data_IF_665374460331
#
_entry.id   IF_665374460331
#
_cell.length_a   1.000
_cell.length_b   1.000
_cell.length_c   1.000
_cell.angle_alpha   90.00
_cell.angle_beta   90.00
_cell.angle_gamma   90.00
#
_symmetry.space_group_name_H-M   'P 1'
#
loop_
_entity.id
_entity.type
_entity.pdbx_description
1 polymer ?
#
# COMPACT_ATOMS: atom_id res chain seq x y z
N UNK A 1 -11.94 85.47 35.20
CA UNK A 1 -12.10 83.78 35.87
C UNK A 1 -13.23 83.06 35.01
N UNK A 2 -12.28 82.19 34.47
CA UNK A 2 -13.02 81.35 33.01
C UNK A 2 -12.91 80.23 33.69
N UNK A 3 -13.54 79.12 34.32
CA UNK A 3 -13.42 77.98 34.36
C UNK A 3 -13.52 76.48 33.43
N UNK A 4 -12.29 75.90 33.03
CA UNK A 4 -12.26 75.10 32.06
C UNK A 4 -12.97 73.51 32.42
N UNK A 5 -13.68 73.22 31.84
CA UNK A 5 -14.28 71.79 32.39
C UNK A 5 -13.40 70.80 31.44
N UNK A 6 -12.23 69.88 32.05
CA UNK A 6 -11.89 68.89 31.25
C UNK A 6 -13.16 67.94 31.19
N UNK A 7 -13.32 67.68 30.00
CA UNK A 7 -13.94 65.72 29.76
C UNK A 7 -13.14 64.50 29.71
N UNK A 8 -12.80 64.13 30.27
CA UNK A 8 -12.83 62.85 30.52
C UNK A 8 -13.09 61.54 29.63
N UNK A 9 -12.41 61.35 28.35
CA UNK A 9 -13.54 60.28 27.61
C UNK A 9 -12.86 59.14 28.12
N UNK A 10 -13.44 58.10 28.98
CA UNK A 10 -13.26 56.54 28.58
C UNK A 10 -13.09 56.09 27.61
N UNK A 11 -11.83 55.00 27.18
CA UNK A 11 -11.85 54.24 25.90
C UNK A 11 -12.05 53.07 27.02
N UNK A 12 -13.32 52.55 26.09
CA UNK A 12 -13.86 50.74 26.74
C UNK A 12 -13.11 50.24 25.87
N UNK A 13 -12.11 49.00 26.29
CA UNK A 13 -11.48 48.32 25.42
C UNK A 13 -12.51 47.11 25.60
N UNK A 14 -13.00 46.56 24.51
CA UNK A 14 -13.80 45.46 24.01
C UNK A 14 -12.90 44.42 23.80
N UNK A 15 -12.36 43.40 24.57
CA UNK A 15 -11.51 42.32 24.60
C UNK A 15 -12.59 41.03 23.74
N UNK A 16 -12.35 41.03 22.67
CA UNK A 16 -13.07 40.26 22.02
C UNK A 16 -12.46 38.60 21.87
N UNK A 17 -13.07 38.37 23.08
CA UNK A 17 -12.52 36.47 23.10
C UNK A 17 -12.81 35.59 21.75
N UNK A 18 -11.30 35.39 21.33
CA UNK A 18 -12.00 34.81 20.26
C UNK A 18 -11.97 32.86 20.92
N UNK A 19 -13.06 32.94 20.48
CA UNK A 19 -13.41 31.32 21.11
C UNK A 19 -13.01 30.17 19.91
N UNK A 20 -12.19 29.70 20.22
CA UNK A 20 -11.39 28.98 19.18
C UNK A 20 -11.83 27.53 19.31
N UNK A 21 -12.97 27.83 18.02
CA UNK A 21 -13.58 26.56 17.09
C UNK A 21 -12.48 24.97 17.91
N UNK A 22 -13.38 24.42 18.71
CA UNK A 22 -12.65 22.79 18.93
C UNK A 22 -12.08 22.17 17.64
N UNK A 23 -11.10 21.51 17.64
CA UNK A 23 -10.17 20.87 16.67
C UNK A 23 -11.09 19.85 16.29
N UNK A 24 -12.03 19.51 15.61
CA UNK A 24 -12.73 18.29 15.08
C UNK A 24 -11.76 17.08 15.13
N UNK A 25 -11.82 16.34 16.08
CA UNK A 25 -11.34 15.03 16.00
C UNK A 25 -11.19 14.57 14.80
N UNK A 26 -10.31 14.05 13.82
CA UNK A 26 -10.17 13.33 12.81
C UNK A 26 -10.85 11.56 13.30
N UNK A 27 -11.63 11.41 12.21
CA UNK A 27 -12.30 9.97 12.48
C UNK A 27 -11.54 9.01 11.85
N UNK A 28 -11.47 8.01 12.61
CA UNK A 28 -10.69 6.73 12.04
C UNK A 28 -11.63 6.23 10.22
N UNK A 29 -10.51 5.61 9.83
CA UNK A 29 -11.38 5.57 8.50
C UNK A 29 -12.56 4.75 8.12
N UNK A 30 -13.33 5.05 7.34
CA UNK A 30 -14.64 3.93 6.90
C UNK A 30 -14.96 2.72 5.97
N UNK A 31 -15.58 1.95 6.13
CA UNK A 31 -14.95 0.69 5.22
C UNK A 31 -16.11 1.28 4.26
N UNK A 32 -15.90 0.66 3.01
CA UNK A 32 -15.75 1.20 1.74
C UNK A 32 -16.32 -0.41 0.81
N UNK A 33 -17.23 -0.18 0.02
CA UNK A 33 -17.35 -1.57 -0.84
C UNK A 33 -15.90 -2.29 -2.17
N UNK A 34 -15.20 -2.03 -1.41
CA UNK A 34 -13.25 -1.76 -2.18
C UNK A 34 -12.73 -3.60 -1.71
N UNK A 35 -12.30 -4.04 -2.83
CA UNK A 35 -12.22 -5.15 -3.04
C UNK A 35 -10.72 -5.44 -2.89
N UNK A 36 -10.25 -6.17 -1.34
CA UNK A 36 -8.41 -6.39 -0.74
C UNK A 36 -8.09 -6.86 -2.19
N UNK A 37 -8.23 -7.64 -2.71
CA UNK A 37 -7.41 -8.27 -3.72
C UNK A 37 -7.26 -7.57 -5.08
N UNK A 38 -8.00 -6.12 -5.06
CA UNK A 38 -7.42 -5.60 -6.48
C UNK A 38 -6.93 -4.30 -5.78
N UNK A 39 -6.01 -4.69 -4.61
CA UNK A 39 -5.18 -3.30 -3.88
C UNK A 39 -4.13 -3.35 -4.20
N UNK A 40 -3.28 -2.20 -4.96
CA UNK A 40 -1.94 -1.59 -5.29
C UNK A 40 -1.34 -0.95 -4.62
N UNK A 41 -0.25 -0.74 -4.48
CA UNK A 41 0.57 0.29 -3.61
C UNK A 41 1.72 0.67 -4.56
N UNK A 42 2.16 1.99 -4.18
CA UNK A 42 3.28 2.19 -5.22
C UNK A 42 4.29 3.70 -4.01
N UNK A 43 5.36 3.87 -4.38
CA UNK A 43 6.06 5.14 -2.88
C UNK A 43 7.24 5.25 -4.23
N UNK A 44 7.75 6.31 -3.41
CA UNK A 44 9.04 7.02 -3.74
C UNK A 44 9.97 7.46 -2.91
N UNK A 45 11.30 6.90 -3.03
CA UNK A 45 12.77 6.54 -2.45
C UNK A 45 12.48 5.75 -0.85
N UNK A 46 12.18 6.48 0.08
CA UNK A 46 11.69 5.51 1.56
C UNK A 46 10.06 4.82 1.19
N UNK A 47 9.56 5.20 0.74
CA UNK A 47 8.18 4.97 0.00
C UNK A 47 8.45 3.56 -0.89
N UNK A 48 9.61 4.28 -1.94
CA UNK A 48 9.04 2.39 -2.73
C UNK A 48 9.93 1.70 -2.29
N UNK A 49 10.83 1.78 -1.49
CA UNK A 49 11.75 0.77 -0.36
C UNK A 49 10.16 0.17 0.62
N UNK A 50 9.80 0.70 0.85
CA UNK A 50 8.45 0.26 1.69
C UNK A 50 7.03 -0.28 0.87
N UNK A 51 7.34 0.21 0.03
CA UNK A 51 6.16 -0.35 -1.28
C UNK A 51 6.89 -1.83 -1.91
N UNK A 52 8.10 -1.71 -1.88
CA UNK A 52 8.45 -3.11 -2.21
C UNK A 52 8.65 -4.31 -1.19
N UNK A 53 8.80 -3.64 0.55
CA UNK A 53 8.32 -4.53 1.79
C UNK A 53 7.36 -5.11 1.48
N UNK A 54 6.19 -4.14 1.67
CA UNK A 54 4.93 -4.15 1.75
C UNK A 54 4.10 -5.05 0.93
N UNK A 55 4.34 -4.86 -0.23
CA UNK A 55 4.18 -5.56 -1.78
C UNK A 55 5.12 -6.89 -1.78
N UNK A 56 5.82 -7.52 -1.01
CA UNK A 56 6.44 -8.73 -1.05
C UNK A 56 5.70 -9.38 -0.01
N UNK A 57 5.93 -8.76 1.40
CA UNK A 57 4.93 -9.11 2.76
C UNK A 57 3.08 -9.69 2.64
N UNK A 58 2.79 -8.90 1.79
CA UNK A 58 0.97 -9.27 1.78
C UNK A 58 0.72 -8.95 0.25
N UNK A 59 1.52 -9.96 -0.62
CA UNK A 59 1.47 -10.33 -2.12
C UNK A 59 0.41 -10.98 -2.82
N UNK A 60 -0.54 -11.84 -1.53
CA UNK A 60 -1.68 -12.18 -1.95
C UNK A 60 -2.80 -10.99 -2.36
N UNK A 61 -2.49 -10.27 -1.51
CA UNK A 61 -3.61 -9.40 -1.64
C UNK A 61 -3.06 -7.71 -2.37
N UNK A 62 -1.66 -8.09 -2.90
CA UNK A 62 -1.26 -7.02 -3.71
C UNK A 62 -1.58 -7.15 -4.89
N UNK A 63 -2.09 -6.43 -5.87
CA UNK A 63 -2.06 -6.91 -7.42
C UNK A 63 -0.86 -6.10 -8.07
N UNK A 64 -0.53 -5.27 -7.34
CA UNK A 64 0.58 -3.74 -8.29
C UNK A 64 1.43 -3.18 -7.27
N UNK A 65 2.53 -3.06 -8.17
CA UNK A 65 3.83 -2.69 -6.66
C UNK A 65 4.37 -1.17 -7.94
N UNK A 66 4.14 0.18 -7.69
CA UNK A 66 5.23 1.02 -8.14
C UNK A 66 6.16 1.24 -7.13
N UNK A 67 7.23 1.00 -7.84
CA UNK A 67 8.62 1.61 -7.41
C UNK A 67 9.46 2.79 -7.99
N UNK A 68 9.50 3.75 -7.10
CA UNK A 68 9.52 5.15 -7.76
C UNK A 68 11.68 5.02 -7.17
N UNK A 69 12.50 5.11 -7.99
CA UNK A 69 13.85 5.44 -7.03
C UNK A 69 14.22 4.42 -5.87
N UNK A 70 13.70 3.28 -6.12
CA UNK A 70 13.82 2.77 -4.70
C UNK A 70 14.71 1.43 -5.04
N UNK A 71 15.01 0.61 -4.38
CA UNK A 71 15.76 -0.54 -4.18
C UNK A 71 15.17 -1.97 -3.95
N UNK A 72 15.64 -2.93 -3.54
CA UNK A 72 15.58 -4.10 -3.79
C UNK A 72 14.70 -4.78 -2.01
N UNK A 73 14.17 -5.60 -2.04
CA UNK A 73 13.53 -6.32 -0.95
C UNK A 73 14.85 -6.16 0.09
N UNK A 74 14.52 -5.96 1.57
CA UNK A 74 15.81 -5.51 2.48
C UNK A 74 17.09 -5.63 2.15
N UNK A 75 16.98 -4.34 1.81
CA UNK A 75 18.19 -3.77 0.87
C UNK A 75 19.71 -3.46 2.24
N UNK A 76 19.03 -2.79 3.27
CA UNK A 76 19.40 -2.30 4.54
C UNK A 76 20.34 -3.17 4.96
N UNK A 77 20.30 -4.20 5.62
CA UNK A 77 20.60 -5.80 6.05
C UNK A 77 21.25 -5.97 5.20
N UNK A 78 21.08 -6.78 4.36
CA UNK A 78 21.73 -7.56 3.03
C UNK A 78 23.21 -7.72 3.17
N UNK A 79 23.73 -6.35 3.85
CA UNK A 79 24.51 -6.42 4.34
C UNK A 79 25.29 -7.17 5.21
N UNK A 80 24.79 -6.86 6.27
CA UNK A 80 24.93 -7.29 7.55
C UNK A 80 24.66 -8.41 7.87
N UNK A 81 26.20 -9.21 7.70
CA UNK A 81 26.35 -10.29 8.61
C UNK A 81 26.79 -10.89 9.69
N UNK A 82 26.88 -9.67 10.80
CA UNK A 82 26.76 -9.55 12.28
C UNK A 82 26.15 -9.13 12.87
N UNK A 83 25.95 -9.73 14.52
CA UNK A 83 24.76 -8.85 15.17
C UNK A 83 25.26 -7.45 15.55
N UNK A 84 26.62 -7.42 15.49
CA UNK A 84 27.46 -5.96 16.10
C UNK A 84 26.78 -4.50 14.53
N UNK A 85 26.58 -5.61 13.53
CA UNK A 85 26.36 -4.77 12.69
C UNK A 85 24.82 -4.49 12.10
N UNK A 86 23.98 -5.36 12.92
CA UNK A 86 22.62 -5.07 12.88
C UNK A 86 22.21 -4.08 14.08
N UNK A 87 23.02 -3.77 14.98
CA UNK A 87 22.29 -2.42 15.56
C UNK A 87 23.08 -0.82 15.49
N UNK A 88 24.00 -0.82 14.82
CA UNK A 88 24.85 0.76 14.59
C UNK A 88 24.80 0.89 12.68
N UNK A 89 24.49 0.09 11.82
CA UNK A 89 25.23 0.08 10.55
C UNK A 89 23.61 0.13 9.57
N UNK A 90 22.81 -0.21 10.04
CA UNK A 90 21.48 -0.62 8.85
C UNK A 90 21.52 0.45 8.26
N UNK A 91 21.28 2.09 8.85
CA UNK A 91 21.54 3.52 8.66
C UNK A 91 22.81 4.07 7.84
N UNK A 92 23.86 3.27 7.76
CA UNK A 92 25.03 3.28 7.06
C UNK A 92 25.02 2.78 5.82
N UNK A 93 24.26 1.30 5.30
CA UNK A 93 23.86 0.46 4.46
C UNK A 93 22.44 1.05 3.59
N UNK A 94 21.68 1.77 4.50
CA UNK A 94 20.70 2.44 3.77
C UNK A 94 20.89 3.52 2.55
N UNK A 95 21.75 4.94 3.25
CA UNK A 95 22.52 6.14 2.86
C UNK A 95 23.42 5.45 2.02
N UNK A 96 24.47 4.21 2.24
CA UNK A 96 25.43 3.95 0.97
C UNK A 96 25.12 2.84 0.35
N UNK A 97 25.18 2.04 0.48
CA UNK A 97 25.27 0.80 -0.60
C UNK A 97 23.62 0.84 -1.87
N UNK A 98 22.33 1.01 -0.44
CA UNK A 98 21.74 1.07 -0.86
C UNK A 98 20.48 2.62 -1.64
N UNK A 99 21.76 3.63 -1.12
CA UNK A 99 21.41 4.89 -2.19
C UNK A 99 22.52 5.29 -2.90
N UNK A 100 23.70 5.36 -2.51
CA UNK A 100 24.88 5.30 -3.75
C UNK A 100 25.16 4.58 -4.50
N UNK A 101 25.25 3.31 -4.03
CA UNK A 101 25.58 2.04 -4.47
C UNK A 101 27.32 1.57 -4.37
N UNK A 102 27.34 0.23 -4.98
CA UNK A 102 26.80 -0.74 -5.44
C UNK A 102 25.84 -0.95 -4.42
N UNK A 103 24.45 -2.04 -4.67
CA UNK A 103 23.81 -2.32 -4.14
C UNK A 103 24.09 -3.64 -3.20
N UNK A 104 23.80 -4.46 -2.46
CA UNK A 104 24.13 -5.84 -1.71
C UNK A 104 23.63 -6.64 -2.77
N UNK A 105 24.66 -8.04 -2.66
CA UNK A 105 24.39 -9.11 -3.56
C UNK A 105 23.08 -9.32 -3.48
N UNK A 106 22.31 -9.58 -4.85
CA UNK A 106 20.48 -9.79 -4.89
C UNK A 106 20.02 -11.68 -4.29
N UNK A 107 21.72 -12.01 -4.32
CA UNK A 107 20.82 -13.36 -3.85
C UNK A 107 21.20 -13.73 -1.99
N UNK A 108 21.08 -12.38 -1.72
CA UNK A 108 21.03 -12.52 -0.54
C UNK A 108 19.60 -11.81 -0.06
N UNK A 109 18.95 -10.98 -0.98
CA UNK A 109 17.58 -10.72 -0.45
C UNK A 109 16.81 -11.74 -1.45
N UNK A 110 16.79 -12.59 -2.07
CA UNK A 110 16.59 -14.05 -2.36
C UNK A 110 16.11 -14.73 -1.64
N UNK A 111 17.46 -14.86 -1.11
CA UNK A 111 17.57 -15.78 0.44
C UNK A 111 16.54 -15.67 1.08
N UNK A 112 16.70 -13.82 1.75
CA UNK A 112 16.20 -13.33 3.12
C UNK A 112 14.55 -13.44 2.43
N UNK A 113 13.96 -13.23 0.99
CA UNK A 113 12.40 -13.46 0.99
C UNK A 113 11.95 -14.84 1.23
N UNK A 114 12.67 -15.61 0.32
CA UNK A 114 12.67 -17.54 0.46
C UNK A 114 12.23 -17.51 1.73
N UNK A 115 13.20 -17.42 2.77
CA UNK A 115 13.40 -18.38 4.04
C UNK A 115 11.65 -17.56 4.70
N UNK A 116 11.83 -15.88 4.78
CA UNK A 116 10.37 -15.65 5.85
C UNK A 116 9.38 -16.05 4.76
N UNK A 117 9.06 -16.35 3.50
CA UNK A 117 8.09 -17.06 3.31
C UNK A 117 7.82 -18.35 3.34
N UNK A 118 9.14 -19.15 3.48
CA UNK A 118 9.34 -20.60 3.97
C UNK A 118 8.72 -20.67 5.95
N UNK A 119 9.06 -19.65 6.71
CA UNK A 119 8.43 -19.59 8.14
C UNK A 119 6.99 -18.70 8.00
N UNK A 120 6.10 -18.55 7.00
CA UNK A 120 4.71 -17.81 6.96
C UNK A 120 4.53 -16.21 7.42
N UNK A 121 6.19 -15.63 7.90
CA UNK A 121 6.36 -14.08 7.98
C UNK A 121 6.19 -13.38 6.80
N UNK A 122 6.42 -13.60 5.85
CA UNK A 122 5.46 -12.95 4.21
C UNK A 122 4.71 -14.15 3.67
N UNK A 123 3.53 -13.86 2.92
CA UNK A 123 2.96 -14.47 1.76
C UNK A 123 3.98 -15.47 0.86
N UNK A 124 3.17 -16.94 0.46
CA UNK A 124 4.26 -17.28 -0.60
C UNK A 124 4.17 -16.75 -1.92
N UNK A 125 5.92 -16.66 -2.47
CA UNK A 125 5.95 -15.87 -3.38
C UNK A 125 5.91 -15.77 -4.88
N UNK A 126 4.92 -17.00 -4.60
CA UNK A 126 3.99 -17.45 -6.27
C UNK A 126 3.16 -16.27 -6.16
N UNK A 127 2.82 -15.52 -5.20
CA UNK A 127 1.87 -14.22 -5.47
C UNK A 127 2.44 -13.18 -5.89
N UNK A 128 4.25 -13.17 -5.82
CA UNK A 128 4.74 -12.16 -6.38
C UNK A 128 4.55 -12.11 -7.83
N UNK A 129 4.58 -13.30 -8.32
CA UNK A 129 4.62 -13.89 -9.81
C UNK A 129 3.64 -13.58 -10.63
N UNK A 130 2.55 -13.00 -10.40
CA UNK A 130 1.11 -12.08 -10.61
C UNK A 130 1.29 -11.02 -10.39
N UNK A 131 1.89 -10.02 -9.98
CA UNK A 131 1.95 -8.70 -9.68
C UNK A 131 2.29 -7.97 -10.82
N UNK A 132 1.64 -6.87 -11.32
CA UNK A 132 1.92 -6.00 -11.98
C UNK A 132 3.11 -5.09 -11.22
N UNK A 133 4.29 -4.82 -11.78
CA UNK A 133 5.35 -4.40 -11.17
C UNK A 133 5.81 -3.15 -12.38
N UNK A 134 5.69 -1.50 -11.73
CA UNK A 134 6.26 -0.54 -12.30
C UNK A 134 7.60 -0.23 -11.41
N UNK A 135 8.38 0.24 -12.23
CA UNK A 135 9.85 0.73 -11.82
C UNK A 135 10.04 1.68 -12.48
N UNK A 136 10.71 2.86 -11.56
CA UNK A 136 10.92 3.68 -12.21
C UNK A 136 12.48 4.94 -11.62
N UNK A 137 13.18 5.25 -12.80
CA UNK A 137 14.48 6.02 -12.36
C UNK A 137 14.41 7.05 -13.53
N UNK A 138 14.67 8.13 -12.96
CA UNK A 138 15.35 9.46 -13.52
C UNK A 138 16.15 9.59 -14.15
N UNK A 139 16.76 10.07 -15.18
CA UNK A 139 18.49 9.78 -15.51
C UNK A 139 18.95 10.74 -15.16
N UNK A 140 18.55 11.96 -13.89
CA UNK A 140 18.91 13.14 -13.49
C UNK A 140 19.12 12.86 -11.99
N UNK A 141 18.23 11.54 -11.49
CA UNK A 141 18.66 11.30 -9.97
C UNK A 141 19.58 10.97 -9.30
N UNK A 142 20.08 12.46 -8.65
CA UNK A 142 21.35 12.62 -7.94
C UNK A 142 20.93 12.18 -6.47
N UNK A 143 20.15 11.36 -5.95
CA UNK A 143 20.09 11.10 -4.50
C UNK A 143 19.98 9.90 -4.79
N UNK A 144 19.26 8.47 -5.37
CA UNK A 144 19.34 7.39 -5.62
C UNK A 144 20.04 6.75 -6.68
N UNK A 145 21.52 6.24 -6.94
CA UNK A 145 21.75 5.40 -8.01
C UNK A 145 20.87 4.60 -8.70
N UNK A 146 21.09 4.37 -10.02
CA UNK A 146 20.15 3.97 -11.00
C UNK A 146 20.24 1.71 -10.32
N UNK A 147 21.68 2.16 -10.48
CA UNK A 147 22.23 0.37 -9.87
C UNK A 147 21.18 -0.31 -8.76
N UNK A 148 20.57 0.92 -7.85
CA UNK A 148 19.84 0.75 -6.71
C UNK A 148 18.31 0.22 -6.86
N UNK A 149 18.01 1.05 -8.21
CA UNK A 149 16.68 0.51 -8.54
C UNK A 149 16.64 -0.42 -9.72
N UNK A 150 17.79 -0.66 -10.24
CA UNK A 150 18.22 -1.80 -11.58
C UNK A 150 18.23 -3.18 -10.55
N UNK A 151 18.31 -2.83 -9.09
CA UNK A 151 18.13 -4.42 -8.47
C UNK A 151 16.90 -4.65 -7.73
N UNK A 152 15.95 -3.39 -8.08
CA UNK A 152 14.92 -3.57 -7.64
C UNK A 152 14.20 -4.08 -8.29
N UNK A 153 14.28 -3.79 -9.87
CA UNK A 153 14.20 -4.31 -11.52
C UNK A 153 14.33 -6.00 -11.48
N UNK A 154 15.27 -6.10 -11.15
CA UNK A 154 16.15 -7.85 -10.85
C UNK A 154 15.58 -8.64 -9.67
N UNK A 155 15.05 -8.15 -8.79
CA UNK A 155 14.53 -8.74 -7.41
C UNK A 155 12.93 -8.99 -8.50
N UNK A 156 12.18 -8.51 -8.59
CA UNK A 156 10.68 -8.70 -9.36
C UNK A 156 11.30 -9.64 -10.58
N UNK A 157 12.21 -8.91 -11.35
CA UNK A 157 12.42 -9.81 -12.68
C UNK A 157 12.50 -11.58 -11.99
N UNK A 158 13.58 -11.92 -10.88
CA UNK A 158 13.28 -13.87 -10.56
C UNK A 158 12.18 -13.79 -10.55
N UNK A 159 11.01 -13.37 -9.38
CA UNK A 159 10.40 -13.69 -8.69
C UNK A 159 8.90 -13.97 -10.15
N UNK A 160 8.87 -12.92 -11.31
CA UNK A 160 8.16 -13.26 -12.14
C UNK A 160 8.02 -13.79 -13.07
N UNK A 161 9.73 -14.12 -13.07
CA UNK A 161 9.68 -15.55 -14.26
C UNK A 161 9.85 -15.33 -15.66
N UNK A 162 9.83 -16.16 -16.52
CA UNK A 162 9.85 -15.79 -18.51
C UNK A 162 8.27 -15.48 -18.22
N UNK A 163 7.57 -16.31 -17.98
CA UNK A 163 6.04 -16.18 -18.20
C UNK A 163 5.37 -15.08 -17.87
N UNK A 164 5.69 -14.67 -16.75
CA UNK A 164 5.34 -13.43 -16.18
C UNK A 164 5.89 -11.83 -16.66
N UNK A 165 7.00 -11.85 -17.30
CA UNK A 165 8.12 -10.65 -18.03
C UNK A 165 7.48 -9.58 -18.45
N UNK A 166 6.28 -10.00 -19.04
CA UNK A 166 5.07 -8.70 -19.70
C UNK A 166 4.81 -7.93 -18.24
N UNK A 167 4.76 -8.43 -16.98
CA UNK A 167 4.38 -7.86 -15.78
C UNK A 167 4.98 -6.85 -15.14
N UNK A 168 6.35 -6.57 -15.43
CA UNK A 168 7.21 -5.49 -15.39
C UNK A 168 7.53 -4.69 -16.51
N UNK A 169 7.23 -3.18 -16.19
CA UNK A 169 7.51 -2.24 -16.74
C UNK A 169 8.83 -1.36 -16.41
N UNK A 170 9.71 -1.31 -16.79
CA UNK A 170 10.94 -0.44 -16.25
C UNK A 170 11.19 0.89 -16.92
N UNK A 171 11.08 2.30 -16.61
CA UNK A 171 10.68 3.41 -16.84
C UNK A 171 12.25 4.08 -16.96
N UNK A 172 13.62 4.32 -17.30
CA UNK A 172 14.87 4.88 -17.25
C UNK A 172 15.07 5.88 -18.11
N UNK A 173 13.69 6.53 -19.37
CA UNK A 173 14.17 7.18 -20.01
C UNK A 173 13.82 9.01 -19.91
N UNK A 174 13.43 9.19 -18.89
CA UNK A 174 12.91 10.36 -18.57
C UNK A 174 13.76 11.54 -17.85
N UNK A 175 14.34 12.50 -17.75
CA UNK A 175 14.93 13.22 -17.53
C UNK A 175 15.08 13.99 -16.29
N UNK A 176 14.16 13.43 -15.20
CA UNK A 176 13.60 13.84 -13.88
C UNK A 176 14.62 13.47 -12.93
N UNK A 177 14.70 14.53 -12.21
CA UNK A 177 15.86 14.45 -11.05
C UNK A 177 15.13 13.03 -9.88
N UNK A 178 15.42 13.18 -8.78
CA UNK A 178 14.72 12.43 -7.07
C UNK A 178 13.44 12.91 -7.34
N UNK A 179 12.43 12.40 -7.82
CA UNK A 179 10.99 12.59 -7.95
C UNK A 179 10.02 11.37 -8.17
N UNK A 180 8.71 11.98 -7.61
CA UNK A 180 7.69 11.91 -8.16
C UNK A 180 7.44 12.54 -9.72
N UNK A 181 7.18 11.96 -10.97
CA UNK A 181 7.27 13.00 -12.14
C UNK A 181 5.34 13.12 -12.71
N UNK A 182 5.37 14.09 -12.54
CA UNK A 182 3.81 14.26 -13.13
C UNK A 182 3.82 15.02 -14.79
N UNK A 183 2.59 15.22 -15.04
CA UNK A 183 2.81 16.02 -16.73
C UNK A 183 2.62 17.51 -15.98
N UNK A 184 2.63 18.26 -17.05
CA UNK A 184 2.63 19.65 -17.40
C UNK A 184 1.44 20.15 -17.43
N UNK A 185 1.09 21.00 -15.84
CA UNK A 185 -0.04 21.72 -15.80
C UNK A 185 -0.11 23.12 -15.13
N UNK A 186 -0.56 24.19 -15.66
CA UNK A 186 -0.57 25.15 -15.18
C UNK A 186 -1.27 25.66 -13.87
N UNK A 187 -1.49 24.84 -13.42
CA UNK A 187 -2.10 25.19 -11.62
C UNK A 187 -0.67 24.43 -10.68
N UNK A 188 -0.27 23.63 -11.45
CA UNK A 188 1.30 23.12 -11.11
C UNK A 188 2.72 23.84 -11.03
N UNK A 189 2.45 25.14 -10.98
CA UNK A 189 3.51 25.92 -11.31
C UNK A 189 4.37 26.23 -10.24
N UNK A 190 3.59 26.10 -9.14
CA UNK A 190 4.98 25.56 -7.83
C UNK A 190 5.60 24.39 -7.42
N UNK A 191 5.39 23.52 -8.47
CA UNK A 191 6.11 22.16 -8.42
C UNK A 191 7.48 22.47 -9.25
N UNK A 192 8.80 21.06 -9.03
CA UNK A 192 10.24 21.86 -9.67
C UNK A 192 10.38 21.48 -10.85
N UNK A 193 10.69 21.66 -11.57
CA UNK A 193 11.39 21.83 -12.89
C UNK A 193 12.07 19.98 -12.87
N UNK A 194 11.24 19.65 -14.37
CA UNK A 194 12.13 18.27 -14.35
C UNK A 194 13.32 17.67 -14.00
N UNK A 195 14.43 18.56 -13.55
CA UNK A 195 15.70 18.14 -13.48
C UNK A 195 15.98 18.20 -11.80
N UNK A 196 15.45 18.46 -10.90
CA UNK A 196 15.59 18.92 -10.00
C UNK A 196 15.93 17.67 -8.97
N UNK A 197 16.51 17.58 -7.79
CA UNK A 197 16.36 17.20 -6.74
C UNK A 197 16.53 17.60 -5.28
N UNK A 198 14.99 18.71 -5.08
CA UNK A 198 14.89 19.16 -3.88
C UNK A 198 13.49 18.90 -3.36
N UNK A 199 13.23 19.52 -2.51
CA UNK A 199 12.11 19.53 -1.87
C UNK A 199 10.89 20.50 -3.11
N UNK A 200 9.75 19.90 -3.54
CA UNK A 200 8.83 18.98 -2.34
C UNK A 200 9.50 17.36 -3.44
N UNK A 201 10.49 17.37 -4.49
CA UNK A 201 10.65 15.93 -4.84
C UNK A 201 9.36 15.46 -6.07
N UNK A 202 8.55 16.31 -6.24
CA UNK A 202 7.64 16.46 -7.44
C UNK A 202 8.10 17.24 -8.93
N UNK A 203 8.39 16.49 -9.80
CA UNK A 203 8.96 17.46 -10.95
C UNK A 203 7.57 17.07 -11.84
N UNK A 204 7.40 18.76 -12.77
CA UNK A 204 6.80 18.60 -13.83
C UNK A 204 7.80 18.09 -15.26
N UNK A 205 7.46 17.16 -15.59
CA UNK A 205 8.45 16.25 -16.87
C UNK A 205 7.49 16.17 -17.97
N UNK A 206 6.69 16.56 -17.78
CA UNK A 206 5.40 16.36 -18.95
C UNK A 206 5.35 14.54 -19.05
N UNK A 207 5.02 13.66 -18.12
CA UNK A 207 5.40 12.34 -17.99
C UNK A 207 4.40 12.14 -17.12
N UNK A 208 3.06 11.26 -17.43
CA UNK A 208 1.69 11.43 -16.15
C UNK A 208 2.36 10.03 -15.47
N UNK A 209 3.21 10.05 -14.42
CA UNK A 209 3.31 8.88 -14.18
C UNK A 209 2.62 8.25 -13.10
N UNK A 210 1.08 8.56 -12.09
CA UNK A 210 0.75 7.98 -11.71
C UNK A 210 -0.56 7.48 -12.58
N UNK A 211 -0.89 8.17 -14.18
CA UNK A 211 -1.66 7.15 -14.63
C UNK A 211 -1.07 6.59 -15.56
N UNK A 212 0.36 6.21 -15.51
CA UNK A 212 1.17 5.04 -16.25
C UNK A 212 1.48 3.65 -15.03
N UNK A 213 1.29 4.12 -13.88
CA UNK A 213 1.61 3.20 -12.63
C UNK A 213 0.24 2.55 -12.51
N UNK A 214 -0.85 3.13 -12.37
CA UNK A 214 -2.02 2.69 -12.63
C UNK A 214 -2.85 1.64 -13.23
N UNK A 215 -2.56 2.38 -15.03
CA UNK A 215 -3.15 1.69 -16.21
C UNK A 215 -2.01 0.24 -16.31
N UNK A 216 -0.75 0.37 -16.27
CA UNK A 216 0.07 -0.95 -15.76
C UNK A 216 -0.58 -2.10 -14.74
N UNK A 217 -0.78 -1.58 -13.80
CA UNK A 217 -1.54 -2.31 -12.91
C UNK A 217 -2.67 -2.80 -13.01
N UNK A 218 -3.87 -2.02 -13.14
CA UNK A 218 -5.36 -2.00 -13.50
C UNK A 218 -5.67 -2.42 -15.18
N UNK A 219 -4.52 -2.26 -16.10
CA UNK A 219 -5.25 -2.17 -17.73
C UNK A 219 -5.68 -0.46 -17.93
N UNK A 220 -6.42 -1.40 -19.13
CA UNK A 220 -7.43 -0.28 -19.63
C UNK A 220 -8.41 0.76 -18.61
N UNK A 221 -8.25 2.48 -18.36
CA UNK A 221 -8.56 3.10 -17.11
C UNK A 221 -9.15 4.31 -18.21
N UNK A 222 -10.51 4.30 -17.82
CA UNK A 222 -11.06 5.91 -17.87
C UNK A 222 -9.98 7.45 -17.52
N UNK A 223 -10.19 8.59 -18.87
CA UNK A 223 -9.59 9.33 -18.91
C UNK A 223 -9.52 10.22 -17.41
N UNK A 224 -8.07 10.56 -16.86
CA UNK A 224 -8.12 11.48 -15.41
C UNK A 224 -8.96 12.48 -15.27
N UNK A 225 -9.24 12.77 -14.36
CA UNK A 225 -10.38 14.18 -14.40
C UNK A 225 -9.52 15.40 -14.26
N UNK A 226 -9.46 15.85 -15.44
CA UNK A 226 -8.26 17.33 -15.05
C UNK A 226 -9.14 18.58 -14.78
N UNK A 227 -10.18 18.36 -14.54
CA UNK A 227 -11.27 19.80 -14.08
C UNK A 227 -11.68 19.60 -12.27
N UNK A 228 -12.54 19.96 -11.66
CA UNK A 228 -12.59 19.87 -10.35
C UNK A 228 -13.08 18.46 -9.91
N UNK A 229 -12.86 17.59 -9.05
CA UNK A 229 -12.73 16.66 -8.56
C UNK A 229 -13.74 16.46 -7.80
N UNK A 230 -14.87 14.94 -8.28
CA UNK A 230 -16.28 14.62 -7.78
C UNK A 230 -16.04 13.99 -6.64
N UNK A 231 -15.16 13.62 -5.97
CA UNK A 231 -14.27 12.95 -5.07
C UNK A 231 -13.93 13.85 -4.14
N UNK A 232 -14.00 13.51 -2.74
CA UNK A 232 -13.23 14.23 -1.38
C UNK A 232 -12.06 13.56 -0.99
N UNK A 233 -10.56 14.10 -0.52
CA UNK A 233 -9.82 14.03 0.08
C UNK A 233 -10.22 14.03 1.69
N UNK A 234 -10.19 13.57 1.85
CA UNK A 234 -10.51 13.64 3.65
C UNK A 234 -9.09 13.13 4.76
N UNK A 235 -8.76 14.10 5.60
CA UNK A 235 -8.10 13.48 6.94
C UNK A 235 -8.90 12.28 7.65
N UNK A 236 -7.69 11.80 8.28
CA UNK A 236 -8.28 10.17 9.25
C UNK A 236 -7.14 10.31 10.42
N UNK A 237 -7.78 9.78 11.71
CA UNK A 237 -7.09 9.73 12.54
C UNK A 237 -6.44 8.23 12.34
N UNK A 238 -4.80 8.41 12.17
CA UNK A 238 -3.88 7.19 12.03
C UNK A 238 -3.67 6.76 13.32
N UNK A 239 -3.98 6.97 13.99
CA UNK A 239 -3.37 6.25 15.77
C UNK A 239 -4.00 5.65 15.95
N UNK A 240 -5.07 4.98 15.21
CA UNK A 240 -6.06 4.14 15.60
C UNK A 240 -5.65 2.62 15.24
N UNK A 241 -4.76 2.65 14.12
CA UNK A 241 -4.29 1.75 13.37
C UNK A 241 -2.86 1.17 14.17
N UNK A 242 -2.07 2.07 14.69
CA UNK A 242 -0.80 2.21 15.45
C UNK A 242 -0.42 0.84 16.52
N UNK A 243 -1.99 0.62 17.51
CA UNK A 243 -2.07 0.06 18.46
C UNK A 243 -1.14 -0.97 18.23
N UNK A 244 -1.19 -2.00 19.79
CA UNK A 244 -0.79 -0.83 21.05
C UNK A 244 0.11 0.29 21.52
N UNK A 245 1.27 0.62 20.08
CA UNK A 245 1.67 1.58 20.10
C UNK A 245 1.30 3.31 19.78
N UNK A 246 1.92 4.29 20.11
CA UNK A 246 1.47 5.38 19.77
C UNK A 246 2.37 5.73 18.58
N UNK A 247 1.92 6.89 17.68
CA UNK A 247 2.34 6.92 16.51
C UNK A 247 3.92 7.51 16.37
N UNK A 248 4.42 8.15 17.28
CA UNK A 248 5.36 9.02 17.67
C UNK A 248 6.61 7.49 17.91
N UNK A 249 5.87 6.60 18.71
CA UNK A 249 7.32 5.57 18.80
C UNK A 249 7.10 4.78 17.51
N UNK A 250 6.09 4.65 16.35
CA UNK A 250 6.54 4.29 15.31
C UNK A 250 7.21 5.23 13.75
N UNK A 251 7.41 6.41 14.31
CA UNK A 251 8.03 7.53 13.44
C UNK A 251 6.58 8.42 12.46
N UNK A 252 4.94 7.83 12.62
CA UNK A 252 3.98 8.08 12.28
C UNK A 252 3.40 9.30 12.53
N UNK A 253 2.60 9.81 11.62
CA UNK A 253 1.82 11.41 12.29
C UNK A 253 0.85 10.51 12.48
N UNK A 254 0.05 11.42 13.51
CA UNK A 254 -1.28 11.13 14.08
C UNK A 254 -2.31 11.05 12.62
N UNK A 255 -2.39 12.05 11.69
CA UNK A 255 -3.07 12.25 10.58
C UNK A 255 -2.69 11.71 9.55
N UNK A 256 -3.35 10.78 8.90
CA UNK A 256 -3.76 10.32 7.18
C UNK A 256 -4.78 11.07 6.42
N UNK A 257 -4.46 10.76 5.53
CA UNK A 257 -5.20 11.41 4.52
C UNK A 257 -5.64 10.16 3.19
N UNK A 258 -7.22 10.48 2.57
CA UNK A 258 -7.56 9.74 2.09
C UNK A 258 -8.14 10.00 1.11
N UNK A 259 -7.93 9.98 -0.13
CA UNK A 259 -9.23 10.42 -1.48
C UNK A 259 -10.36 9.30 -1.67
N UNK A 260 -11.59 9.80 -1.76
CA UNK A 260 -12.45 8.97 -1.78
C UNK A 260 -13.35 9.68 -3.22
N UNK A 261 -13.30 8.77 -4.41
CA UNK A 261 -14.24 9.26 -5.21
C UNK A 261 -15.86 8.93 -5.21
N UNK A 262 -16.56 10.17 -5.43
CA UNK A 262 -18.01 10.33 -5.29
C UNK A 262 -19.16 9.06 -5.30
N UNK A 263 -18.64 8.28 -6.13
CA UNK A 263 -18.96 6.62 -6.96
C UNK A 263 -18.85 5.57 -5.26
N UNK A 264 -17.56 5.70 -5.18
CA UNK A 264 -17.16 4.94 -3.99
C UNK A 264 -17.80 5.29 -2.65
N UNK A 265 -17.90 6.76 -2.13
CA UNK A 265 -19.00 7.08 -1.47
C UNK A 265 -20.37 6.76 -1.54
N UNK A 266 -20.90 6.46 -2.40
CA UNK A 266 -22.12 6.01 -2.74
C UNK A 266 -22.31 4.55 -2.74
N UNK A 267 -21.53 3.54 -2.38
CA UNK A 267 -21.30 2.24 -2.38
C UNK A 267 -20.99 1.45 -3.79
N UNK A 268 -20.45 2.25 -4.63
CA UNK A 268 -20.05 1.29 -5.82
C UNK A 268 -18.74 0.51 -5.66
N UNK A 269 -18.67 -0.33 -6.50
CA UNK A 269 -17.65 -1.82 -6.26
C UNK A 269 -16.72 -1.08 -6.35
N UNK A 270 -15.27 -0.43 -5.47
CA UNK A 270 -14.03 0.00 -5.87
C UNK A 270 -13.05 -0.99 -5.45
N UNK A 271 -11.56 -0.17 -5.89
CA UNK A 271 -10.18 -0.75 -5.66
C UNK A 271 -9.41 -0.03 -4.31
N UNK A 272 -8.47 0.06 -3.97
CA UNK A 272 -7.52 0.81 -2.94
C UNK A 272 -5.97 0.82 -3.48
N UNK A 273 -5.62 2.14 -3.68
CA UNK A 273 -4.32 2.18 -4.28
C UNK A 273 -3.83 3.00 -3.24
N UNK A 274 -2.39 2.41 -2.64
CA UNK A 274 -1.82 3.25 -1.61
C UNK A 274 -0.65 3.76 -2.42
N UNK A 275 -0.15 4.88 -1.77
CA UNK A 275 0.54 6.19 -2.54
C UNK A 275 1.49 6.56 -1.30
N UNK A 276 2.57 6.36 -0.87
CA UNK A 276 3.70 6.02 -0.29
C UNK A 276 4.77 7.33 -0.97
N UNK A 277 4.81 8.55 0.07
CA UNK A 277 5.65 9.49 -0.15
C UNK A 277 7.41 8.95 0.17
N UNK A 278 8.02 10.12 -0.10
CA UNK A 278 9.37 9.57 0.63
C UNK A 278 9.93 10.33 1.73
N UNK A 279 11.39 10.51 1.99
CA UNK A 279 11.89 11.63 2.75
C UNK A 279 11.88 12.51 2.81
N UNK A 280 11.60 13.54 3.80
CA UNK A 280 10.78 15.17 3.42
C UNK A 280 9.82 15.27 2.82
N UNK A 281 8.80 14.24 2.34
CA UNK A 281 7.70 14.61 1.77
C UNK A 281 5.94 14.22 2.50
N UNK A 282 6.18 14.14 3.80
CA UNK A 282 5.22 14.26 4.66
C UNK A 282 4.77 15.36 4.76
N UNK A 283 3.50 16.11 5.32
CA UNK A 283 2.56 17.45 5.30
C UNK A 283 3.53 18.15 6.26
N UNK A 284 4.22 17.74 7.14
CA UNK A 284 5.04 18.74 8.02
C UNK A 284 5.80 19.40 7.05
N UNK A 285 6.47 18.63 5.83
CA UNK A 285 7.73 19.27 5.36
C UNK A 285 7.31 19.98 3.60
N UNK A 286 6.39 19.40 3.10
CA UNK A 286 5.95 20.13 1.98
C UNK A 286 4.08 20.19 1.65
N UNK A 287 3.83 20.17 2.87
CA UNK A 287 2.00 20.38 2.94
C UNK A 287 1.27 19.50 2.37
N UNK A 288 0.30 20.36 1.13
CA UNK A 288 -0.31 18.40 0.67
C UNK A 288 -0.48 18.39 -0.67
N UNK A 289 0.87 18.85 -0.52
CA UNK A 289 1.40 18.23 -2.51
C UNK A 289 1.53 16.99 -2.84
N UNK A 290 2.20 16.66 -1.77
CA UNK A 290 1.92 14.71 -2.15
C UNK A 290 0.77 13.94 -1.96
N UNK A 291 -0.13 14.73 -1.35
CA UNK A 291 -2.05 14.19 -1.40
C UNK A 291 -2.49 14.80 -2.60
N UNK A 292 -2.00 15.98 -3.27
CA UNK A 292 -3.44 16.67 -4.03
C UNK A 292 -2.60 16.79 -5.25
N UNK A 293 -0.91 16.94 -5.42
CA UNK A 293 -0.56 16.94 -6.42
C UNK A 293 0.10 16.43 -7.85
N UNK A 294 0.25 14.61 -7.23
CA UNK A 294 0.74 13.83 -7.59
C UNK A 294 0.54 12.97 -8.77
N UNK A 295 -1.35 13.76 -9.42
CA UNK A 295 -2.07 12.75 -10.07
C UNK A 295 -2.98 11.98 -9.73
N UNK A 296 -2.82 11.30 -8.54
CA UNK A 296 -3.13 10.10 -8.13
C UNK A 296 -4.79 10.29 -7.91
N UNK A 297 -5.12 11.35 -7.76
CA UNK A 297 -6.61 11.38 -7.21
C UNK A 297 -7.45 11.80 -8.76
N UNK A 298 -6.69 12.36 -9.71
CA UNK A 298 -7.72 12.61 -10.85
C UNK A 298 -7.61 11.31 -11.56
N UNK A 299 -6.85 10.63 -11.46
CA UNK A 299 -7.24 9.12 -12.09
C UNK A 299 -8.22 8.36 -11.46
N UNK A 300 -8.20 8.68 -9.82
CA UNK A 300 -9.12 7.89 -8.98
C UNK A 300 -10.49 8.39 -9.27
N UNK A 301 -10.98 9.52 -9.20
CA UNK A 301 -12.30 10.17 -9.38
C UNK A 301 -13.21 9.36 -10.61
N UNK A 302 -12.49 9.01 -11.44
CA UNK A 302 -12.98 8.46 -12.85
C UNK A 302 -12.78 6.60 -13.03
N UNK A 303 -12.09 6.14 -11.83
CA UNK A 303 -11.52 4.79 -11.87
C UNK A 303 -12.21 4.22 -10.84
N UNK A 304 -13.27 4.66 -10.00
CA UNK A 304 -13.49 3.47 -8.72
C UNK A 304 -12.83 3.17 -7.73
N UNK A 305 -11.32 4.43 -7.88
CA UNK A 305 -10.41 4.09 -7.10
C UNK A 305 -9.76 4.63 -5.73
N UNK A 306 -10.05 4.56 -4.77
CA UNK A 306 -9.86 5.18 -3.60
C UNK A 306 -8.09 5.21 -3.06
N UNK A 307 -7.47 6.03 -2.42
CA UNK A 307 -6.18 6.24 -2.49
C UNK A 307 -6.34 6.33 -1.32
N UNK A 308 -5.16 5.61 -0.70
CA UNK A 308 -4.98 5.92 0.39
C UNK A 308 -3.27 6.58 0.85
N UNK A 309 -3.33 7.65 1.65
CA UNK A 309 -1.95 8.43 2.12
C UNK A 309 -1.18 8.44 3.40
N UNK A 310 -0.75 7.12 3.62
CA UNK A 310 -0.68 7.20 5.00
C UNK A 310 0.54 8.33 5.25
N UNK A 311 0.84 8.78 6.59
CA UNK A 311 1.99 9.71 7.01
C UNK A 311 3.29 9.05 7.78
N UNK A 312 3.82 9.45 7.47
CA UNK A 312 5.30 9.67 8.45
C UNK A 312 5.26 10.90 9.19
N UNK A 313 6.14 10.93 10.00
CA UNK A 313 6.94 12.48 10.99
C UNK A 313 8.25 11.99 11.22
N UNK A 314 8.74 13.45 10.91
CA UNK A 314 9.92 13.38 11.83
C UNK A 314 10.55 12.88 12.93
N UNK A 315 11.19 12.27 13.65
CA UNK A 315 12.40 12.29 15.10
C UNK A 315 13.35 12.36 15.01
N UNK A 316 13.30 13.53 15.76
CA UNK A 316 15.64 13.84 15.96
C UNK A 316 15.53 12.92 17.16
N UNK A 317 14.60 11.90 18.24
CA UNK A 317 15.53 11.30 19.30
C UNK A 317 15.42 9.46 18.75
N UNK A 318 14.11 8.86 19.39
CA UNK A 318 14.30 7.67 19.19
C UNK A 318 12.93 7.36 18.68
N UNK A 319 12.22 6.18 17.97
CA UNK A 319 13.19 6.04 16.88
C UNK A 319 13.52 6.99 16.22
N UNK A 320 15.57 6.93 15.51
CA UNK A 320 16.01 8.23 14.84
C UNK A 320 14.95 8.06 13.81
N UNK A 321 14.50 9.10 13.09
CA UNK A 321 14.27 9.04 11.80
C UNK A 321 14.00 11.01 11.66
N UNK A 322 15.06 11.52 11.43
CA UNK A 322 14.91 13.41 11.48
C UNK A 322 14.35 13.57 10.28
N UNK A 323 13.83 12.61 8.85
CA UNK A 323 13.83 13.36 7.60
C UNK A 323 12.02 12.17 7.29
N UNK A 324 11.26 12.06 8.31
CA UNK A 324 10.33 11.34 7.93
C UNK A 324 10.08 10.23 6.92
N UNK A 325 10.80 9.28 7.18
CA UNK A 325 11.12 7.99 6.09
C UNK A 325 10.47 6.90 6.17
N UNK A 326 10.05 6.54 5.98
CA UNK A 326 9.35 5.30 6.07
C UNK A 326 10.09 4.50 6.64
N UNK A 327 10.19 2.97 7.55
CA UNK A 327 11.29 2.04 7.72
C UNK A 327 11.68 1.05 7.04
N UNK A 328 12.99 1.55 6.18
CA UNK A 328 13.23 0.70 5.16
C UNK A 328 14.44 0.04 5.33
N UNK A 329 15.32 0.77 6.72
CA UNK A 329 16.61 0.36 7.21
C UNK A 329 16.50 -0.36 8.84
N UNK A 330 15.12 -0.60 9.36
CA UNK A 330 14.98 -1.04 10.69
C UNK A 330 15.08 -0.41 12.02
N UNK A 331 14.46 1.03 11.70
CA UNK A 331 14.72 1.58 12.55
C UNK A 331 13.64 2.01 14.01
N UNK A 332 12.96 1.29 13.44
CA UNK A 332 11.40 0.85 14.05
C UNK A 332 11.85 -0.43 14.82
N UNK A 333 11.84 -1.31 14.36
CA UNK A 333 11.82 -2.58 14.85
C UNK A 333 13.13 -3.44 15.36
N UNK A 334 13.84 -2.27 14.85
CA UNK A 334 15.48 -3.27 15.22
C UNK A 334 16.07 -4.35 14.56
N UNK A 335 15.20 -5.02 13.65
CA UNK A 335 15.12 -6.14 13.47
C UNK A 335 14.53 -6.78 12.24
N UNK A 336 14.98 -7.97 11.54
CA UNK A 336 14.43 -8.36 10.05
C UNK A 336 12.68 -8.02 9.81
N UNK A 337 12.16 -8.11 11.02
CA UNK A 337 10.47 -7.96 11.26
C UNK A 337 10.25 -6.60 10.26
N UNK A 338 10.93 -5.62 9.88
CA UNK A 338 10.38 -4.71 9.54
C UNK A 338 9.94 -4.61 7.42
N UNK A 339 10.68 -5.89 6.96
CA UNK A 339 9.96 -6.26 5.82
C UNK A 339 9.15 -7.46 6.08
N UNK A 340 8.50 -7.63 7.01
CA UNK A 340 7.56 -8.71 7.37
C UNK A 340 5.96 -8.25 7.23
N UNK A 341 4.81 -9.04 7.24
CA UNK A 341 4.08 -8.86 7.84
C UNK A 341 3.51 -8.75 9.60
N UNK A 342 4.45 -8.94 10.37
CA UNK A 342 4.77 -8.35 11.91
C UNK A 342 5.86 -6.75 11.96
N UNK A 343 6.12 -6.25 10.97
CA UNK A 343 6.97 -5.07 10.82
C UNK A 343 5.85 -3.99 11.18
N UNK A 344 6.38 -3.31 12.12
CA UNK A 344 5.18 -2.36 12.96
C UNK A 344 4.72 -1.24 11.91
N UNK A 345 5.65 -0.48 10.90
CA UNK A 345 4.84 0.18 9.86
C UNK A 345 4.23 -0.06 9.00
N UNK A 346 4.60 -1.72 8.46
CA UNK A 346 3.99 -2.44 7.76
C UNK A 346 2.41 -2.87 8.56
N UNK A 347 2.24 -3.52 9.14
CA UNK A 347 1.40 -3.79 10.27
C UNK A 347 0.07 -2.78 9.92
N UNK A 348 0.61 -1.75 10.43
CA UNK A 348 -0.15 -0.30 10.89
C UNK A 348 -0.74 0.30 9.21
N UNK A 349 -0.10 -0.01 8.12
CA UNK A 349 -0.23 -0.03 6.70
C UNK A 349 -1.11 -0.79 6.63
N UNK A 350 -0.95 -1.96 6.59
CA UNK A 350 -2.11 -3.37 6.44
C UNK A 350 -3.99 -3.16 7.30
N UNK A 351 -3.39 -2.57 8.50
CA UNK A 351 -4.82 -2.36 9.28
C UNK A 351 -5.56 -0.86 8.34
N UNK A 352 -4.88 0.01 7.96
CA UNK A 352 -5.84 1.08 7.19
C UNK A 352 -6.35 0.67 5.73
N UNK A 353 -5.54 -0.56 5.22
CA UNK A 353 -6.33 -1.23 4.01
C UNK A 353 -7.25 -1.81 4.47
N UNK A 354 -7.45 -2.85 5.39
CA UNK A 354 -8.45 -3.58 6.09
C UNK A 354 -9.37 -2.68 6.24
N UNK A 355 -9.42 -1.52 7.08
CA UNK A 355 -10.02 -0.77 7.34
C UNK A 355 -11.18 -0.02 6.12
N UNK A 356 -10.60 -0.05 5.21
CA UNK A 356 -10.89 0.69 3.76
C UNK A 356 -11.56 -0.43 3.32
N UNK A 357 -11.27 -1.97 3.09
CA UNK A 357 -12.07 -3.00 2.31
C UNK A 357 -12.78 -3.41 3.48
N UNK A 358 -13.01 -3.55 4.15
CA UNK A 358 -14.36 -3.56 5.35
C UNK A 358 -15.47 -2.74 4.64
N UNK A 359 -16.35 -4.41 4.34
CA UNK A 359 -17.64 -3.18 3.87
C UNK A 359 -18.21 -2.28 5.19
N UNK A 360 -18.84 -1.22 4.24
CA UNK A 360 -19.51 -0.37 4.93
C UNK A 360 -20.59 -0.91 5.80
N UNK A 361 -20.76 -1.01 7.07
CA UNK A 361 -21.42 -1.27 8.00
C UNK A 361 -22.93 -0.38 7.31
N UNK A 362 -24.04 -0.55 7.28
CA UNK A 362 -25.31 -0.12 7.26
C UNK A 362 -25.77 0.25 8.47
N UNK A 363 -26.18 1.87 8.62
CA UNK A 363 -26.27 2.67 9.82
C UNK A 363 -27.39 1.40 10.53
N UNK A 364 -27.07 1.29 11.89
CA UNK A 364 -27.80 0.27 12.46
C UNK A 364 -29.21 0.29 12.43
N UNK A 365 -29.78 -1.56 11.81
CA UNK A 365 -31.26 -1.80 11.95
C UNK A 365 -31.34 -2.45 13.16
N UNK A 366 -31.59 -2.35 13.62
CA UNK A 366 -32.04 -2.85 15.50
C UNK A 366 -31.32 -4.37 15.56
N UNK A 367 -30.48 -4.49 16.68
CA UNK A 367 -30.13 -5.78 17.42
C UNK A 367 -30.50 -6.87 16.79
N UNK A 368 -29.24 -7.37 16.06
CA UNK A 368 -29.03 -8.91 15.99
C UNK A 368 -27.50 -9.00 16.78
N UNK A 369 -27.54 -10.41 17.73
CA UNK A 369 -26.72 -10.74 18.71
C UNK A 369 -25.79 -9.80 18.12
N UNK A 370 -24.04 -10.37 19.12
CA UNK A 370 -23.30 -9.83 19.10
C UNK A 370 -22.22 -11.31 18.48
N UNK A 371 -21.96 -10.80 16.94
CA UNK A 371 -21.40 -11.37 15.37
C UNK A 371 -20.50 -10.76 14.92
N UNK A 372 -19.51 -11.27 14.93
CA UNK A 372 -18.43 -11.01 14.36
C UNK A 372 -19.16 -11.04 12.72
N UNK A 373 -18.99 -9.47 11.85
CA UNK A 373 -18.84 -9.05 10.99
C UNK A 373 -18.86 -9.09 9.51
N UNK A 374 -19.75 -9.48 8.67
CA UNK A 374 -19.27 -10.35 7.22
C UNK A 374 -18.18 -10.14 6.75
N UNK A 375 -17.12 -11.21 6.18
CA UNK A 375 -15.92 -11.09 6.10
C UNK A 375 -15.99 -10.99 4.83
N UNK A 376 -14.84 -10.12 3.60
CA UNK A 376 -14.65 -10.16 1.99
C UNK A 376 -14.33 -11.44 1.52
N UNK A 377 -14.08 -12.41 0.87
CA UNK A 377 -14.00 -13.13 0.19
C UNK A 377 -13.55 -12.93 -1.39
N UNK A 378 -12.31 -13.39 -1.61
CA UNK A 378 -11.78 -12.52 -3.16
C UNK A 378 -11.32 -14.59 -3.20
N UNK A 379 -11.76 -14.41 -4.77
CA UNK A 379 -10.63 -15.39 -5.52
C UNK A 379 -9.89 -15.11 -6.32
N UNK A 380 -8.19 -14.70 -5.34
CA UNK A 380 -7.33 -13.92 -6.61
C UNK A 380 -6.65 -14.81 -7.23
N UNK A 381 -6.40 -16.06 -7.31
CA UNK A 381 -5.77 -16.93 -8.69
C UNK A 381 -6.73 -17.91 -8.79
N UNK A 382 -6.53 -19.10 -10.27
CA UNK A 382 -6.99 -20.53 -10.38
C UNK A 382 -5.91 -20.99 -11.00
N UNK A 383 -5.53 -22.12 -10.76
CA UNK A 383 -4.50 -23.00 -11.87
C UNK A 383 -5.75 -24.15 -12.04
N UNK A 384 -5.69 -25.35 -12.72
CA UNK A 384 -6.59 -25.95 -13.47
C UNK A 384 -7.08 -27.26 -12.34
N UNK A 385 -6.22 -27.19 -10.86
CA UNK A 385 -6.32 -27.61 -9.87
C UNK A 385 -6.17 -27.07 -8.77
N UNK A 386 -6.54 -25.97 -8.51
CA UNK A 386 -6.46 -25.19 -7.20
C UNK A 386 -7.16 -23.29 -7.43
N UNK A 387 -7.22 -23.12 -6.33
CA UNK A 387 -7.71 -22.07 -5.99
C UNK A 387 -7.54 -21.19 -5.05
N UNK A 388 -6.96 -19.99 -5.01
CA UNK A 388 -6.19 -19.19 -4.35
C UNK A 388 -7.12 -18.39 -3.48
N UNK A 389 -7.71 -18.41 -1.99
CA UNK A 389 -8.54 -17.30 -1.60
C UNK A 389 -7.90 -16.76 -0.87
N UNK A 390 -8.47 -15.31 -0.68
CA UNK A 390 -8.00 -14.30 0.97
C UNK A 390 -8.87 -13.56 1.30
N UNK A 391 -9.31 -13.21 2.12
CA UNK A 391 -10.57 -12.45 3.07
C UNK A 391 -9.72 -11.45 3.62
N UNK A 392 -10.55 -10.02 4.22
CA UNK A 392 -10.18 -9.22 4.99
C UNK A 392 -9.91 -9.94 6.22
N UNK A 393 -9.06 -9.40 7.26
CA UNK A 393 -8.81 -10.33 8.87
C UNK A 393 -9.61 -9.53 9.65
N UNK A 394 -10.24 -10.14 10.35
CA UNK A 394 -10.69 -9.71 11.33
C UNK A 394 -9.91 -8.88 13.01
N UNK A 395 -9.66 -8.20 13.44
CA UNK A 395 -8.78 -7.86 14.50
C UNK A 395 -9.50 -9.14 16.03
N UNK A 396 -8.31 -9.34 16.83
CA UNK A 396 -8.86 -10.63 17.31
C UNK A 396 -8.70 -12.11 16.75
N UNK A 397 -9.22 -12.44 15.67
CA UNK A 397 -9.30 -13.37 15.41
C UNK A 397 -8.53 -14.51 14.14
N UNK A 398 -7.86 -15.86 14.71
CA UNK A 398 -6.90 -16.24 14.27
C UNK A 398 -7.15 -17.73 13.86
N UNK A 399 -8.87 -18.19 13.92
CA UNK A 399 -9.49 -19.29 13.25
C UNK A 399 -10.72 -18.82 11.87
N UNK A 400 -10.46 -19.66 11.14
CA UNK A 400 -11.41 -19.39 9.80
C UNK A 400 -11.52 -20.38 8.97
N UNK A 401 -12.82 -20.76 9.07
CA UNK A 401 -13.18 -22.25 8.19
C UNK A 401 -13.62 -21.58 6.51
N UNK A 402 -13.31 -22.16 5.94
CA UNK A 402 -13.31 -22.37 4.48
C UNK A 402 -14.53 -23.26 3.79
N UNK A 403 -15.59 -22.58 3.24
CA UNK A 403 -16.20 -23.88 2.69
C UNK A 403 -16.68 -23.78 1.17
N UNK A 404 -16.99 -24.77 -0.08
CA UNK A 404 -16.73 -24.83 -0.88
C UNK A 404 -18.05 -25.42 -1.20
N UNK A 405 -19.02 -24.97 -2.61
CA UNK A 405 -19.91 -25.42 -2.68
C UNK A 405 -20.29 -26.82 -3.89
N UNK A 406 -20.94 -27.66 -3.13
CA UNK A 406 -21.03 -28.84 -4.05
C UNK A 406 -21.74 -29.32 -4.96
N UNK A 407 -22.03 -29.90 -6.21
CA UNK A 407 -22.96 -29.69 -7.35
C UNK A 407 -24.31 -29.81 -7.10
N UNK A 408 -24.97 -30.01 -6.19
CA UNK A 408 -26.26 -29.73 -5.06
C UNK A 408 -26.60 -28.29 -4.63
N UNK A 409 -25.06 -26.96 -4.53
CA UNK A 409 -25.31 -26.10 -4.25
C UNK A 409 -24.96 -25.99 -2.59
N UNK A 410 -24.80 -26.62 -1.80
CA UNK A 410 -24.85 -26.76 -0.73
C UNK A 410 -22.94 -26.38 -0.17
N UNK A 411 -22.99 -25.88 0.56
CA UNK A 411 -21.82 -25.36 1.18
C UNK A 411 -21.14 -27.02 2.19
N UNK A 412 -19.89 -26.84 1.96
CA UNK A 412 -19.50 -28.04 2.90
C UNK A 412 -17.67 -27.48 3.16
N UNK A 413 -17.35 -27.81 4.44
CA UNK A 413 -15.69 -27.39 5.15
C UNK A 413 -15.08 -28.09 3.88
N UNK A 414 -14.01 -27.31 3.20
CA UNK A 414 -13.20 -28.11 2.53
C UNK A 414 -12.07 -27.82 3.29
N UNK A 415 -11.74 -26.34 4.54
CA UNK A 415 -10.26 -26.38 5.30
C UNK A 415 -10.62 -25.44 6.45
N UNK A 416 -9.96 -25.12 7.04
CA UNK A 416 -9.33 -23.80 8.13
C UNK A 416 -8.10 -23.16 7.92
N UNK A 417 -7.94 -22.09 8.51
CA UNK A 417 -6.57 -21.42 8.09
C UNK A 417 -6.83 -20.66 9.41
N UNK A 418 -5.42 -20.09 9.96
CA UNK A 418 -5.39 -19.14 11.07
C UNK A 418 -5.02 -17.79 10.33
N UNK A 419 -4.78 -17.61 9.27
CA UNK A 419 -4.37 -16.60 8.74
C UNK A 419 -5.26 -15.50 7.53
N UNK A 420 -5.22 -15.18 6.68
CA UNK A 420 -6.16 -14.26 5.43
C UNK A 420 -6.12 -15.06 3.82
N UNK A 421 -5.76 -15.80 3.92
CA UNK A 421 -5.38 -16.81 2.63
C UNK A 421 -5.72 -18.51 2.72
N UNK A 422 -6.24 -18.87 1.58
CA UNK A 422 -6.36 -20.58 1.63
C UNK A 422 -6.06 -20.65 0.22
N UNK A 423 -5.57 -21.80 0.07
CA UNK A 423 -5.60 -22.80 -1.21
C UNK A 423 -6.31 -23.74 -1.44
N UNK A 424 -7.30 -23.59 -1.67
CA UNK A 424 -8.20 -24.79 -2.29
C UNK A 424 -7.85 -26.04 -3.28
N UNK A 425 -7.03 -26.60 -2.84
CA UNK A 425 -6.40 -27.88 -4.09
C UNK A 425 -7.10 -28.92 -4.91
N UNK A 426 -6.88 -29.90 -5.14
CA UNK A 426 -7.74 -31.30 -5.73
C UNK A 426 -9.41 -30.68 -6.71
N UNK A 427 -9.15 -29.09 -7.01
CA UNK A 427 -10.24 -29.20 -8.16
C UNK A 427 -10.26 -29.86 -9.47
N UNK A 428 -11.27 -30.15 -9.66
CA UNK A 428 -11.55 -30.13 -11.55
C UNK A 428 -10.90 -29.28 -12.51
N UNK A 429 -10.32 -29.76 -13.17
CA UNK A 429 -9.84 -28.41 -14.33
C UNK A 429 -11.23 -28.09 -15.03
N UNK A 430 -11.01 -27.10 -15.77
CA UNK A 430 -12.31 -26.37 -16.44
C UNK A 430 -13.54 -26.63 -15.83
N UNK A 431 -13.37 -26.24 -14.35
CA UNK A 431 -15.05 -25.97 -13.56
C UNK A 431 -14.96 -25.23 -13.00
N UNK A 432 -16.65 -24.30 -12.73
CA UNK A 432 -16.82 -23.59 -11.83
C UNK A 432 -16.91 -23.35 -10.21
N UNK A 433 -16.61 -22.80 -9.43
CA UNK A 433 -16.62 -23.49 -8.31
C UNK A 433 -16.96 -21.90 -7.46
N UNK A 434 -17.65 -22.25 -6.21
CA UNK A 434 -17.93 -21.22 -4.90
C UNK A 434 -17.78 -21.54 -3.88
N UNK A 435 -17.20 -20.10 -3.12
CA UNK A 435 -16.74 -20.46 -1.79
C UNK A 435 -17.08 -19.39 -0.69
N UNK A 436 -17.34 -19.47 0.47
CA UNK A 436 -17.50 -18.83 1.96
C UNK A 436 -16.78 -18.99 2.79
N UNK A 437 -16.14 -18.23 3.29
CA UNK A 437 -15.02 -17.89 4.76
C UNK A 437 -16.25 -17.74 5.78
N UNK A 438 -15.90 -18.31 6.96
CA UNK A 438 -16.82 -17.84 8.22
C UNK A 438 -15.46 -17.79 9.16
N UNK A 439 -15.58 -16.66 10.23
CA UNK A 439 -14.73 -17.20 11.34
C UNK A 439 -14.87 -17.51 12.70
N UNK A 440 -13.99 -18.45 13.36
CA UNK A 440 -14.66 -19.36 13.84
C UNK A 440 -14.26 -18.83 15.77
N UNK A 441 -15.02 -18.78 16.15
CA UNK A 441 -14.59 -17.72 17.98
C UNK A 441 -15.17 -18.81 18.86
N UNK A 442 -13.99 -19.34 19.55
CA UNK A 442 -14.26 -20.14 20.70
C UNK A 442 -15.26 -21.48 20.37
N UNK A 443 -14.63 -22.01 19.35
CA UNK A 443 -14.92 -23.09 18.09
C UNK A 443 -16.13 -23.30 17.83
N UNK A 444 -16.97 -21.85 17.84
CA UNK A 444 -18.02 -21.36 17.35
C UNK A 444 -18.19 -20.75 15.74
N UNK A 445 -19.14 -20.93 14.57
CA UNK A 445 -18.65 -20.46 13.58
C UNK A 445 -19.76 -19.06 13.51
N UNK A 446 -19.03 -18.07 12.91
CA UNK A 446 -19.99 -16.71 12.99
C UNK A 446 -20.51 -16.60 11.21
N UNK A 447 -21.08 -15.29 10.86
CA UNK A 447 -22.05 -15.64 9.98
C UNK A 447 -20.84 -16.02 8.54
N UNK A 448 -21.10 -16.22 7.31
CA UNK A 448 -20.69 -16.66 6.58
C UNK A 448 -19.83 -15.22 5.43
N UNK A 449 -18.84 -15.16 4.69
CA UNK A 449 -18.60 -13.81 3.83
C UNK A 449 -19.54 -13.87 2.69
N UNK A 450 -19.31 -13.29 1.68
CA UNK A 450 -20.05 -12.82 0.87
C UNK A 450 -19.57 -14.48 -0.17
N UNK A 451 -20.33 -14.65 -1.27
CA UNK A 451 -20.12 -15.57 -2.22
C UNK A 451 -18.69 -15.24 -3.21
N UNK A 452 -17.59 -16.16 -3.04
CA UNK A 452 -16.34 -15.69 -4.15
C UNK A 452 -16.40 -16.63 -5.40
N UNK A 453 -16.42 -16.89 -6.46
CA UNK A 453 -17.17 -18.04 -7.77
C UNK A 453 -15.66 -17.61 -8.27
N UNK A 454 -15.05 -18.82 -8.96
CA UNK A 454 -14.35 -18.55 -10.25
C UNK A 454 -14.11 -20.07 -10.73
N UNK A 455 -13.53 -20.22 -12.06
CA UNK A 455 -13.56 -21.45 -12.91
C UNK A 455 -11.65 -21.61 -12.65
N UNK A 456 -11.41 -22.97 -12.39
CA UNK A 456 -10.41 -23.46 -12.90
C UNK A 456 -9.70 -23.41 -14.56
N UNK A 457 -8.57 -23.37 -14.49
CA UNK A 457 -8.28 -23.20 -16.08
C UNK A 457 -8.20 -24.36 -16.45
N UNK A 458 -8.12 -24.61 -17.78
CA UNK A 458 -7.96 -25.66 -18.84
C UNK A 458 -6.55 -26.69 -17.89
N UNK A 459 -6.36 -27.73 -18.37
CA UNK A 459 -5.37 -28.25 -18.20
C UNK A 459 -4.34 -28.50 -19.21
N UNK A 460 -3.02 -28.04 -19.18
CA UNK A 460 -2.57 -27.92 -20.16
C UNK A 460 -2.07 -29.36 -21.10
N UNK A 461 -2.21 -28.81 -22.38
CA UNK A 461 -1.83 -30.13 -23.44
C UNK A 461 -0.67 -30.98 -22.72
N UNK A 462 -0.64 -32.30 -23.16
CA UNK A 462 0.97 -32.70 -22.97
C UNK A 462 2.14 -32.47 -24.12
N UNK A 463 3.48 -32.16 -24.01
CA UNK A 463 4.05 -31.92 -25.19
C UNK A 463 4.45 -32.94 -25.48
N UNK A 464 4.28 -33.18 -26.60
CA UNK A 464 4.61 -34.34 -27.71
C UNK A 464 5.93 -34.15 -27.92
N UNK A 465 6.74 -33.43 -27.54
CA UNK A 465 8.21 -33.25 -27.95
C UNK A 465 8.58 -32.14 -27.16
N UNK A 466 10.50 -32.06 -26.90
CA UNK A 466 11.07 -31.08 -25.56
C UNK A 466 11.30 -30.03 -26.57
N UNK A 467 10.68 -29.13 -26.33
CA UNK A 467 10.26 -27.82 -27.36
C UNK A 467 10.08 -26.94 -27.83
N UNK A 468 8.31 -27.88 -27.87
CA UNK A 468 7.23 -27.49 -28.73
C UNK A 468 6.15 -27.04 -27.97
N UNK A 469 6.39 -26.84 -26.18
CA UNK A 469 5.42 -26.80 -25.57
C UNK A 469 4.94 -25.48 -25.63
N UNK A 470 3.88 -24.78 -25.98
CA UNK A 470 3.05 -23.64 -26.17
C UNK A 470 3.06 -22.97 -24.78
N UNK A 471 4.08 -21.58 -24.57
CA UNK A 471 3.78 -21.10 -23.73
C UNK A 471 2.39 -20.70 -23.33
N UNK A 472 1.68 -20.71 -22.19
CA UNK A 472 0.39 -20.73 -21.85
C UNK A 472 0.28 -19.21 -21.56
N UNK A 473 -0.86 -18.60 -22.23
CA UNK A 473 -1.11 -17.07 -22.43
C UNK A 473 -1.76 -17.14 -21.13
#
# INVERSE_FOLDING_TARGET
MTVGILRRTAIALACAAMVAAPALATEPLSGFNADIGESSISGISSGAFMAVQFGTAWSSVIKGVGVIAGGQYWCAQADADDFINNFTLPIMHATGSCMIGPPPALSRSFAKADAKAASGDIDPLRFVSRQKVYVFHGTNDAVVAKSVTDAAADFYRHYLGEASRGNLYYQTAVGAGHSLVVAREPHLSALNACNDNKIPFIDQCGYDQAGIVLQHIYGALNAANRGQLSGTTKRFDQSVYTKPHDTGSLSLGDTGYVFVPKDCAEGAACRVHIALHGCKQDVGDIDRHFVDDTGYNAWADTNHLIVLYPQTMPNSFLPFNPQACWDWWSYVDHQDSYVTKSGSQIKTIKAMLDALTAHATPAPAALAAPGVAPMTLTVIDTSDTAADLVWVRQEGLTAYRISRAGADGQFSVVGTAAGQSFADTGLAPHSEYRWRVSAVVNGAEGPPSNEAAAATRATPAPCDHPGTCPIGN
#
